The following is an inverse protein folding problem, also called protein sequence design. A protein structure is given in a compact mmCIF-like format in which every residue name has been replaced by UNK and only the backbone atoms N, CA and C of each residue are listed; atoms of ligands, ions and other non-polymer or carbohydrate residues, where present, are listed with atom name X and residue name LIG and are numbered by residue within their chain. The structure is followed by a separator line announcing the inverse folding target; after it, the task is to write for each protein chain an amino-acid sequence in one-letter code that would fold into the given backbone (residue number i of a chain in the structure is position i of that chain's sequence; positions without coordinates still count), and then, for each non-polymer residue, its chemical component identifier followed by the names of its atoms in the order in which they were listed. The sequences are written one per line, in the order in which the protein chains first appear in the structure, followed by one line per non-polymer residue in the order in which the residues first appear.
data_IF_321530066040
#
_entry.id   IF_321530066040
#
_cell.length_a   1.000
_cell.length_b   1.000
_cell.length_c   1.000
_cell.angle_alpha   90.00
_cell.angle_beta   90.00
_cell.angle_gamma   90.00
#
_symmetry.space_group_name_H-M   'P 1'
#
loop_
_entity.id
_entity.type
_entity.pdbx_description
1 polymer ?
#
# COMPACT_ATOMS: atom_id res chain seq x y z
N UNK A 1 39.79 -9.34 23.20
CA UNK A 1 39.30 -7.89 23.89
C UNK A 1 38.02 -8.35 24.42
N UNK A 2 38.20 -8.88 25.77
CA UNK A 2 37.08 -8.44 27.02
C UNK A 2 35.85 -7.82 26.43
N UNK A 3 34.52 -8.25 25.69
CA UNK A 3 33.83 -7.29 26.35
C UNK A 3 33.27 -6.75 27.26
N UNK A 4 32.98 -5.29 27.62
CA UNK A 4 32.93 -5.00 28.72
C UNK A 4 30.81 -5.67 29.24
N UNK A 5 31.06 -5.79 30.50
CA UNK A 5 29.97 -6.45 31.27
C UNK A 5 28.46 -5.16 30.32
N UNK A 6 28.35 -4.24 29.88
CA UNK A 6 27.53 -3.16 29.10
C UNK A 6 27.15 -3.83 27.79
N UNK A 7 28.22 -4.10 27.41
CA UNK A 7 28.39 -4.32 26.01
C UNK A 7 27.75 -5.82 25.38
N UNK A 8 28.07 -7.00 26.74
CA UNK A 8 27.15 -8.08 26.53
C UNK A 8 25.95 -8.24 27.05
N UNK A 9 25.57 -7.19 28.08
CA UNK A 9 24.20 -7.20 28.52
C UNK A 9 23.33 -6.56 27.45
N UNK A 10 23.98 -5.65 26.64
CA UNK A 10 23.37 -4.99 25.10
C UNK A 10 22.87 -6.03 24.24
N UNK A 11 24.14 -7.01 24.08
CA UNK A 11 23.90 -7.92 23.06
C UNK A 11 22.83 -8.87 23.03
N UNK A 12 22.93 -9.25 24.56
CA UNK A 12 21.47 -10.23 24.82
C UNK A 12 20.43 -9.73 24.82
N UNK A 13 19.91 -8.71 25.29
CA UNK A 13 19.54 -7.46 24.69
C UNK A 13 18.61 -7.29 23.47
N UNK A 14 19.09 -7.35 22.66
CA UNK A 14 19.09 -7.39 20.94
C UNK A 14 18.93 -8.84 20.43
N UNK A 15 19.24 -9.81 20.94
CA UNK A 15 19.19 -11.00 20.76
C UNK A 15 17.49 -11.49 21.09
N UNK A 16 17.54 -10.88 22.34
CA UNK A 16 15.69 -11.19 22.84
C UNK A 16 15.03 -10.44 22.10
N UNK A 17 15.72 -9.44 21.66
CA UNK A 17 14.53 -8.60 20.90
C UNK A 17 14.47 -9.38 19.54
N UNK A 18 15.48 -9.76 18.52
CA UNK A 18 15.29 -10.43 17.64
C UNK A 18 14.02 -11.91 17.80
N UNK A 19 14.53 -12.73 18.64
CA UNK A 19 13.54 -13.88 18.69
C UNK A 19 11.68 -13.47 18.82
N UNK A 20 12.11 -12.13 19.38
CA UNK A 20 10.63 -11.59 19.16
C UNK A 20 10.29 -10.89 17.49
N UNK A 21 10.46 -11.37 17.20
CA UNK A 21 10.94 -10.74 15.59
C UNK A 21 11.27 -9.30 15.68
N UNK A 22 11.49 -8.29 16.44
CA UNK A 22 11.80 -6.98 16.11
C UNK A 22 12.84 -6.91 15.63
N UNK A 23 12.70 -5.98 14.72
CA UNK A 23 13.87 -5.26 14.37
C UNK A 23 14.36 -3.74 14.13
N UNK A 24 15.72 -3.21 14.22
CA UNK A 24 16.37 -2.33 14.31
C UNK A 24 16.84 -1.31 12.96
N UNK A 25 15.64 -0.37 12.33
CA UNK A 25 15.98 0.27 11.27
C UNK A 25 15.78 1.83 11.67
N UNK A 26 17.11 2.38 10.55
CA UNK A 26 16.80 4.16 10.80
C UNK A 26 15.72 4.78 9.58
N UNK A 27 15.04 5.77 10.20
CA UNK A 27 14.64 6.23 9.51
C UNK A 27 15.07 7.77 9.64
N UNK A 28 14.98 8.27 8.42
CA UNK A 28 15.12 9.65 7.81
C UNK A 28 13.62 10.45 7.55
N UNK A 29 13.44 11.41 8.70
CA UNK A 29 12.18 12.28 8.74
C UNK A 29 12.24 13.22 9.16
N UNK A 30 11.05 14.09 9.26
CA UNK A 30 10.62 15.50 10.20
C UNK A 30 11.17 15.59 11.29
N UNK A 31 11.24 16.50 12.27
CA UNK A 31 11.90 16.28 13.50
C UNK A 31 9.99 16.49 13.97
N UNK A 32 9.07 17.16 13.52
CA UNK A 32 7.92 16.82 14.11
C UNK A 32 7.21 15.68 13.81
N UNK A 33 7.91 14.52 13.01
CA UNK A 33 7.20 13.39 12.70
C UNK A 33 7.95 12.48 13.66
N UNK A 34 8.59 12.82 14.38
CA UNK A 34 9.64 11.86 15.03
C UNK A 34 8.23 11.02 16.25
N UNK A 35 7.96 11.82 16.97
CA UNK A 35 6.92 10.92 18.01
C UNK A 35 5.84 10.43 17.22
N UNK A 36 5.26 10.89 16.39
CA UNK A 36 4.42 9.80 15.78
C UNK A 36 4.76 8.65 15.21
N UNK A 37 5.85 8.41 14.35
CA UNK A 37 6.35 7.27 13.86
C UNK A 37 6.55 6.63 14.97
N UNK A 38 7.09 7.05 16.31
CA UNK A 38 7.68 6.16 17.41
C UNK A 38 6.58 5.63 18.15
N UNK A 39 5.30 6.39 18.23
CA UNK A 39 4.05 5.40 18.78
C UNK A 39 3.55 4.66 17.38
N UNK A 40 3.41 5.09 16.31
CA UNK A 40 3.03 3.71 15.16
C UNK A 40 4.08 2.40 15.64
N UNK A 41 5.08 2.80 15.76
CA UNK A 41 6.22 1.53 15.96
C UNK A 41 5.99 0.88 16.85
N UNK A 42 5.29 1.33 18.15
CA UNK A 42 5.45 0.65 19.38
C UNK A 42 4.02 0.09 18.85
N UNK A 43 3.07 0.67 18.61
CA UNK A 43 1.69 0.39 18.30
C UNK A 43 1.80 -0.92 17.35
N UNK A 44 2.55 -1.34 16.49
CA UNK A 44 2.75 -2.16 15.55
C UNK A 44 3.19 -3.27 15.82
N UNK A 45 4.26 -3.12 16.96
CA UNK A 45 5.03 -4.01 17.87
C UNK A 45 3.81 -4.78 18.57
N UNK A 46 2.47 -4.73 19.00
CA UNK A 46 1.57 -5.27 20.03
C UNK A 46 1.35 -6.86 18.86
N UNK A 47 1.15 -6.77 17.61
CA UNK A 47 0.73 -7.55 16.95
C UNK A 47 -0.49 -8.38 16.94
N UNK A 48 -1.40 -7.58 17.09
CA UNK A 48 -2.57 -7.82 17.60
C UNK A 48 -3.67 -7.39 16.46
N UNK A 49 -4.85 -7.78 16.27
CA UNK A 49 -5.80 -7.14 15.36
C UNK A 49 -5.75 -5.70 14.69
N UNK A 50 -5.48 -4.65 15.90
CA UNK A 50 -5.33 -3.39 15.77
C UNK A 50 -4.48 -2.91 14.98
N UNK A 51 -3.25 -3.74 15.43
CA UNK A 51 -1.65 -3.42 14.66
C UNK A 51 -2.18 -3.74 12.88
N UNK A 52 -2.78 -4.61 12.59
CA UNK A 52 -3.17 -5.55 11.60
C UNK A 52 -3.82 -4.54 10.61
N UNK A 53 -4.95 -3.93 11.54
CA UNK A 53 -5.88 -2.74 10.83
C UNK A 53 -5.61 -1.34 10.22
N UNK A 54 -3.90 -1.20 11.54
CA UNK A 54 -3.51 -0.28 11.24
C UNK A 54 -2.34 -0.07 10.10
N UNK A 55 -1.93 -1.36 9.93
CA UNK A 55 -0.83 -1.85 9.01
C UNK A 55 -1.54 -1.52 7.59
N UNK A 56 -2.50 -1.95 7.09
CA UNK A 56 -3.74 -1.93 6.08
C UNK A 56 -4.19 -0.44 5.76
N UNK A 57 -4.53 0.08 6.99
CA UNK A 57 -4.85 1.36 6.50
C UNK A 57 -3.21 2.49 6.24
N UNK A 58 -2.52 2.42 6.51
CA UNK A 58 -1.14 3.52 6.15
C UNK A 58 -1.10 2.42 4.99
N UNK A 59 -0.74 1.05 4.38
CA UNK A 59 -0.66 0.69 3.18
C UNK A 59 -1.45 1.53 2.28
N UNK A 60 -2.59 1.53 2.71
CA UNK A 60 -3.69 2.21 1.64
C UNK A 60 -3.12 3.77 0.73
N UNK A 61 -2.79 4.28 2.05
CA UNK A 61 -2.46 5.50 2.22
C UNK A 61 -1.18 5.94 1.46
N UNK A 62 0.00 5.39 1.32
CA UNK A 62 1.25 5.29 1.33
C UNK A 62 1.57 4.82 -0.13
N UNK A 63 0.72 3.46 -0.58
CA UNK A 63 0.77 2.56 -1.27
C UNK A 63 0.24 3.66 -2.51
N UNK A 64 1.36 4.17 -3.61
CA UNK A 64 0.53 5.07 -5.27
C UNK A 64 -0.54 3.94 -5.24
N UNK A 65 -1.86 4.78 -5.78
CA UNK A 65 -2.99 3.95 -6.24
C UNK A 65 -2.65 3.20 -7.64
N UNK A 66 -2.60 1.73 -7.39
CA UNK A 66 -2.37 1.20 -8.39
C UNK A 66 -2.63 1.61 -9.75
N UNK A 67 -2.02 1.87 -10.76
CA UNK A 67 -2.72 2.31 -11.99
C UNK A 67 -3.31 1.36 -12.52
N UNK A 68 -4.65 2.15 -12.61
CA UNK A 68 -6.22 0.65 -13.02
C UNK A 68 -4.98 -0.26 -13.71
N UNK A 69 -5.19 -1.25 -13.67
CA UNK A 69 -4.19 -2.27 -14.46
C UNK A 69 -4.13 -2.30 -16.22
N UNK A 70 -3.17 -1.38 -16.04
CA UNK A 70 -2.82 -1.15 -17.85
C UNK A 70 -3.62 -2.24 -18.90
N UNK A 71 -4.79 -1.88 -19.29
CA UNK A 71 -5.45 -2.96 -20.22
C UNK A 71 -6.94 -3.33 -19.55
N UNK A 72 -7.73 -2.38 -18.25
CA UNK A 72 -9.02 -2.74 -17.71
C UNK A 72 -9.72 -2.78 -18.48
N UNK A 73 -9.81 -1.49 -19.52
CA UNK A 73 -10.51 -1.57 -20.83
C UNK A 73 -10.68 -2.83 -21.72
N UNK A 74 -9.44 -2.98 -21.93
CA UNK A 74 -9.68 -4.06 -23.00
C UNK A 74 -9.51 -5.43 -22.52
N UNK A 75 -9.85 -5.81 -20.93
CA UNK A 75 -9.48 -7.04 -20.36
C UNK A 75 -11.15 -6.29 -20.51
N UNK A 76 -12.20 -5.71 -20.09
CA UNK A 76 -13.31 -5.73 -20.25
C UNK A 76 -14.14 -5.86 -21.49
N UNK A 77 -13.30 -5.15 -22.58
CA UNK A 77 -13.85 -5.54 -24.23
C UNK A 77 -13.65 -6.83 -24.70
N UNK A 78 -12.62 -7.23 -24.30
CA UNK A 78 -12.59 -8.66 -24.90
C UNK A 78 -13.26 -9.88 -23.91
N UNK A 79 -14.18 -9.48 -23.19
CA UNK A 79 -15.25 -10.21 -22.00
C UNK A 79 -16.56 -10.08 -22.30
N UNK A 80 -16.76 -8.93 -23.27
CA UNK A 80 -17.79 -8.39 -23.87
C UNK A 80 -18.33 -9.57 -23.81
N UNK A 81 -20.22 -9.82 -24.05
CA UNK A 81 -20.91 -11.03 -24.84
C UNK A 81 -21.10 -10.45 -26.19
N UNK A 82 -20.01 -9.16 -26.19
CA UNK A 82 -20.37 -8.88 -28.07
C UNK A 82 -19.53 -9.06 -28.70
N UNK A 83 -18.28 -9.92 -28.36
CA UNK A 83 -17.16 -9.84 -28.82
C UNK A 83 -17.54 -11.32 -30.10
N UNK A 84 -17.48 -10.96 -30.99
CA UNK A 84 -17.95 -11.65 -31.98
C UNK A 84 -19.03 -11.40 -32.89
N UNK A 85 -20.19 -10.53 -32.17
CA UNK A 85 -21.49 -9.96 -32.75
C UNK A 85 -20.96 -9.07 -33.63
N UNK A 86 -22.04 -9.34 -34.93
CA UNK A 86 -22.07 -8.44 -36.37
C UNK A 86 -22.67 -7.60 -36.26
N UNK A 87 -21.71 -6.80 -35.66
CA UNK A 87 -22.18 -5.11 -35.27
C UNK A 87 -21.94 -4.32 -36.58
N UNK A 88 -22.53 -3.66 -36.67
CA UNK A 88 -22.78 -2.55 -38.17
C UNK A 88 -22.12 -1.32 -37.46
N UNK A 89 -20.60 -1.56 -37.06
CA UNK A 89 -19.94 -0.24 -36.49
C UNK A 89 -20.17 1.34 -37.31
N UNK A 90 -20.93 1.10 -38.65
CA UNK A 90 -21.25 2.85 -38.93
C UNK A 90 -21.93 3.21 -38.62
N UNK A 91 -21.21 4.73 -38.83
CA UNK A 91 -22.16 5.45 -37.70
C UNK A 91 -23.13 6.48 -38.95
N UNK A 92 -24.42 6.19 -38.71
CA UNK A 92 -25.12 7.28 -39.96
C UNK A 92 -25.13 9.04 -39.59
N UNK A 93 -23.90 9.45 -40.68
CA UNK A 93 -23.76 11.07 -40.66
C UNK A 93 -25.36 11.74 -41.03
N UNK A 94 -26.04 11.75 -39.76
CA UNK A 94 -27.14 12.45 -39.98
C UNK A 94 -27.63 14.17 -39.76
N UNK A 95 -28.10 15.06 -39.89
CA UNK A 95 -27.83 16.29 -39.88
C UNK A 95 -28.69 16.35 -38.87
N UNK A 96 -27.84 17.46 -37.83
CA UNK A 96 -28.07 18.36 -36.60
C UNK A 96 -29.64 18.30 -36.18
N UNK A 97 -29.97 18.15 -35.20
CA UNK A 97 -31.21 18.24 -34.81
C UNK A 97 -31.39 19.44 -34.02
N UNK A 98 -32.64 20.37 -34.69
CA UNK A 98 -32.69 21.38 -33.87
C UNK A 98 -33.08 21.25 -32.23
N UNK A 99 -32.36 21.95 -31.34
CA UNK A 99 -32.85 21.47 -30.01
C UNK A 99 -32.83 22.51 -29.08
N UNK A 100 -34.25 23.03 -28.64
CA UNK A 100 -34.50 24.30 -27.97
C UNK A 100 -33.56 24.16 -26.61
N UNK A 101 -32.85 24.96 -26.61
CA UNK A 101 -32.47 25.48 -25.01
C UNK A 101 -32.91 25.84 -23.92
#
# INVERSE_FOLDING_TARGET
MTQSPQKRALAKYRERLAERGMARFEVLGREEDRELIRALAKRLAENDAAASEIRSAVRERIEPRQPSSKGGIWRALRNSPLVGADLDLTRDRVTERKVDL
#
